data_IF_489600277975
#
_entry.id   IF_489600277975
#
_cell.length_a   1.000
_cell.length_b   1.000
_cell.length_c   1.000
_cell.angle_alpha   90.00
_cell.angle_beta   90.00
_cell.angle_gamma   90.00
#
_symmetry.space_group_name_H-M   'P 1'
#
loop_
_entity.id
_entity.type
_entity.pdbx_description
1 polymer ?
#
# COMPACT_ATOMS: atom_id res chain seq x y z
N UNK A 1 8.47 -31.87 4.17
CA UNK A 1 8.63 -30.61 3.60
C UNK A 1 8.13 -29.28 4.09
N UNK A 2 8.15 -28.94 4.76
CA UNK A 2 7.43 -27.56 5.56
C UNK A 2 7.76 -26.17 5.54
N UNK A 3 7.21 -25.40 4.32
CA UNK A 3 7.48 -24.04 4.17
C UNK A 3 7.17 -23.67 5.55
N UNK A 4 8.48 -22.83 6.23
CA UNK A 4 8.16 -22.50 7.27
C UNK A 4 8.35 -20.90 6.63
N UNK A 5 7.18 -20.18 6.24
CA UNK A 5 7.11 -18.95 6.14
C UNK A 5 7.79 -17.56 7.09
N UNK A 6 8.98 -17.50 6.90
CA UNK A 6 9.65 -16.85 8.39
C UNK A 6 8.77 -15.39 8.17
N UNK A 7 8.07 -14.98 8.90
CA UNK A 7 7.45 -13.59 8.66
C UNK A 7 8.80 -13.04 9.46
N UNK A 8 9.50 -12.21 8.54
CA UNK A 8 10.40 -11.35 9.16
C UNK A 8 9.48 -10.44 10.27
N UNK A 9 10.40 -9.69 11.21
CA UNK A 9 9.52 -8.72 12.37
C UNK A 9 9.52 -7.81 11.32
N UNK A 10 7.97 -7.23 11.27
CA UNK A 10 7.68 -5.70 10.71
C UNK A 10 8.81 -4.75 10.30
N UNK A 11 8.85 -4.78 9.17
CA UNK A 11 10.41 -3.90 9.46
C UNK A 11 10.10 -2.35 9.35
N UNK A 12 10.31 -1.99 10.82
CA UNK A 12 9.59 -0.52 11.18
C UNK A 12 9.62 0.53 9.98
N UNK A 13 8.47 1.17 9.74
CA UNK A 13 8.31 1.80 8.93
C UNK A 13 9.30 2.87 9.39
N UNK A 14 10.35 3.05 8.45
CA UNK A 14 11.67 4.16 8.12
C UNK A 14 11.02 5.03 8.04
N UNK A 15 11.79 6.37 7.82
CA UNK A 15 11.11 7.78 7.88
C UNK A 15 11.03 8.15 6.40
N UNK A 16 11.75 7.51 5.85
CA UNK A 16 11.59 7.69 4.32
C UNK A 16 10.16 7.03 3.74
N UNK A 17 9.74 5.46 4.23
CA UNK A 17 8.66 5.06 4.19
C UNK A 17 7.71 6.06 4.73
N UNK A 18 7.79 6.62 5.55
CA UNK A 18 6.40 7.57 6.33
C UNK A 18 6.07 8.31 5.43
N UNK A 19 7.07 9.25 4.92
CA UNK A 19 6.67 9.97 4.18
C UNK A 19 6.37 9.92 2.73
N UNK A 20 6.95 8.72 1.99
CA UNK A 20 6.37 8.23 1.20
C UNK A 20 5.06 7.84 1.18
N UNK A 21 4.54 6.92 2.20
CA UNK A 21 3.13 6.65 2.28
C UNK A 21 2.39 7.82 2.17
N UNK A 22 2.66 9.10 2.98
CA UNK A 22 1.95 10.13 3.51
C UNK A 22 1.88 10.92 1.69
N UNK A 23 2.90 10.94 1.16
CA UNK A 23 2.59 11.54 -0.21
C UNK A 23 1.78 10.37 -0.77
N UNK A 24 2.02 9.38 -1.06
CA UNK A 24 1.02 8.18 -1.73
C UNK A 24 0.13 8.48 -1.52
N UNK A 25 -1.01 8.44 -0.35
CA UNK A 25 -1.63 8.73 0.16
C UNK A 25 -2.37 9.40 -0.30
N UNK A 26 -2.07 10.78 0.24
CA UNK A 26 -2.60 11.97 -0.25
C UNK A 26 -3.12 12.03 -1.78
N UNK A 27 -1.56 11.44 -2.91
CA UNK A 27 -2.49 11.26 -4.12
C UNK A 27 -3.41 10.71 -4.35
N UNK A 28 -3.67 9.49 -3.92
CA UNK A 28 -4.57 8.82 -3.83
C UNK A 28 -6.13 9.32 -3.19
N UNK A 29 -5.77 9.96 -2.23
CA UNK A 29 -6.80 10.89 -1.56
C UNK A 29 -8.02 11.81 -2.59
N UNK A 30 -7.29 11.85 -3.63
CA UNK A 30 -7.87 12.72 -4.70
C UNK A 30 -8.74 11.95 -5.95
N UNK A 31 -8.93 10.46 -5.55
CA UNK A 31 -10.01 9.74 -6.47
C UNK A 31 -11.09 9.94 -6.55
N UNK A 32 -11.85 10.59 -7.23
CA UNK A 32 -13.43 10.90 -7.09
C UNK A 32 -14.17 10.18 -7.88
N UNK A 33 -13.74 8.66 -7.92
CA UNK A 33 -15.09 7.60 -8.92
C UNK A 33 -14.45 6.52 -8.37
N UNK A 34 -14.67 6.20 -7.23
CA UNK A 34 -14.56 4.66 -6.94
C UNK A 34 -13.68 4.99 -5.38
N UNK A 35 -13.75 3.59 -4.63
CA UNK A 35 -13.20 3.40 -3.43
C UNK A 35 -12.15 2.63 -3.41
N UNK A 36 -11.22 3.05 -2.70
CA UNK A 36 -9.97 2.27 -2.53
C UNK A 36 -9.49 2.15 -0.71
N UNK A 37 -9.74 1.31 -0.34
CA UNK A 37 -9.22 0.63 0.43
C UNK A 37 -7.96 0.37 1.04
N UNK A 38 -7.18 1.32 1.44
CA UNK A 38 -5.08 0.75 1.75
C UNK A 38 -5.22 0.01 3.01
N UNK A 39 -4.87 -1.22 3.24
CA UNK A 39 -4.25 -2.00 4.56
C UNK A 39 -2.58 -1.70 4.67
N UNK A 40 -2.17 -1.73 5.40
CA UNK A 40 -0.73 -1.48 6.20
C UNK A 40 -0.40 -1.79 7.53
N UNK A 41 0.94 -2.41 7.91
CA UNK A 41 1.09 -2.28 8.74
C UNK A 41 0.60 -1.45 9.96
N UNK A 42 0.62 -0.10 9.40
CA UNK A 42 0.08 1.17 10.26
C UNK A 42 -1.61 1.32 10.45
N UNK A 43 -2.00 0.37 9.88
CA UNK A 43 -3.43 0.41 9.62
C UNK A 43 -4.43 0.94 8.32
N UNK A 44 -5.51 0.64 8.61
CA UNK A 44 -6.36 0.70 7.34
C UNK A 44 -6.62 2.34 7.05
N UNK A 45 -7.07 2.75 6.07
CA UNK A 45 -7.33 4.08 5.49
C UNK A 45 -8.47 3.77 3.79
N UNK A 46 -9.66 4.12 4.01
CA UNK A 46 -10.81 4.52 2.74
C UNK A 46 -10.28 5.91 1.95
N UNK A 47 -10.09 5.40 1.06
CA UNK A 47 -9.82 7.32 -0.16
C UNK A 47 -11.21 6.76 -1.04
N UNK A 48 -11.48 8.06 -1.69
CA UNK A 48 -12.17 8.33 -2.77
C UNK A 48 -13.11 8.38 -1.94
N UNK A 49 -14.59 8.23 -3.22
CA UNK A 49 -15.82 8.47 -2.85
C UNK A 49 -16.36 7.08 -3.06
N UNK A 50 -17.80 6.51 -2.50
CA UNK A 50 -18.35 5.37 -2.41
C UNK A 50 -18.93 5.92 -3.68
N UNK A 51 -18.72 5.02 -4.77
CA UNK A 51 -19.43 4.77 -5.87
C UNK A 51 -19.29 2.62 -6.48
N UNK A 52 -19.28 2.59 -8.15
CA UNK A 52 -19.45 1.17 -8.32
C UNK A 52 -18.45 0.56 -7.81
N UNK A 53 -17.37 1.25 -8.18
CA UNK A 53 -15.43 -0.06 -8.22
C UNK A 53 -14.85 0.72 -6.85
N UNK A 54 -15.01 -0.41 -6.21
CA UNK A 54 -14.01 -0.82 -4.93
C UNK A 54 -12.90 -1.30 -5.05
N UNK A 55 -11.53 -1.25 -4.67
CA UNK A 55 -10.30 -1.60 -4.80
C UNK A 55 -9.84 -1.96 -3.04
N UNK A 56 -9.24 -3.03 -2.91
CA UNK A 56 -8.33 -2.82 -1.59
C UNK A 56 -7.48 -3.38 -2.07
N UNK A 57 -6.25 -2.77 -1.51
CA UNK A 57 -4.82 -2.64 -1.79
C UNK A 57 -4.37 -3.17 -0.13
N UNK A 58 -3.70 -4.53 -0.38
CA UNK A 58 -2.49 -4.90 0.95
C UNK A 58 -1.11 -4.58 0.76
N UNK A 59 -0.77 -3.75 1.68
CA UNK A 59 0.62 -3.34 1.64
C UNK A 59 0.89 -4.37 2.78
N UNK A 60 1.88 -5.52 2.44
CA UNK A 60 2.83 -5.92 3.73
C UNK A 60 4.14 -5.70 3.18
N UNK A 61 4.95 -4.76 2.63
CA UNK A 61 5.84 -4.57 3.26
C UNK A 61 6.13 -3.18 3.10
N UNK A 62 6.55 -1.95 3.09
CA UNK A 62 6.42 -0.35 3.37
C UNK A 62 7.26 -0.09 2.34
N UNK A 63 8.57 -1.02 1.87
CA UNK A 63 9.28 -0.36 0.90
C UNK A 63 8.56 0.11 -0.96
N UNK A 64 7.32 -0.63 -0.87
CA UNK A 64 6.30 -0.51 -1.47
C UNK A 64 5.92 1.05 -1.56
N UNK A 65 5.87 1.65 -0.88
CA UNK A 65 5.22 3.07 -0.68
C UNK A 65 6.37 4.19 -1.53
N UNK A 66 7.81 3.82 -1.21
CA UNK A 66 8.83 4.58 -2.09
C UNK A 66 9.38 3.47 -3.43
N UNK A 67 8.76 2.70 -4.01
CA UNK A 67 8.87 2.04 -4.92
C UNK A 67 8.08 2.69 -5.98
N UNK A 68 6.70 2.77 -5.14
CA UNK A 68 5.32 3.42 -6.13
C UNK A 68 5.53 5.14 -6.16
N UNK A 69 6.17 5.65 -5.41
CA UNK A 69 6.29 7.15 -5.84
C UNK A 69 7.75 7.26 -6.73
N UNK A 70 8.68 6.77 -6.81
CA UNK A 70 9.85 6.78 -7.64
C UNK A 70 10.10 6.17 -8.85
N UNK A 71 8.69 5.85 -8.90
CA UNK A 71 8.22 5.00 -10.37
C UNK A 71 9.11 3.97 -10.39
N UNK A 72 9.45 2.87 -9.51
CA UNK A 72 9.68 1.68 -9.75
C UNK A 72 8.35 0.64 -10.42
N UNK A 73 8.80 0.00 -11.19
CA UNK A 73 7.91 -0.74 -11.98
C UNK A 73 7.14 -2.01 -11.06
N UNK A 74 5.78 -1.42 -10.50
CA UNK A 74 5.19 -2.43 -10.31
C UNK A 74 4.42 -3.63 -10.83
N UNK A 75 5.60 -4.41 -10.84
CA UNK A 75 5.62 -5.96 -11.06
C UNK A 75 3.93 -6.53 -10.06
N UNK A 76 3.38 -6.17 -11.06
CA UNK A 76 1.92 -7.40 -10.36
C UNK A 76 1.95 -8.61 -11.21
N UNK A 77 2.37 -9.74 -9.76
CA UNK A 77 2.09 -10.95 -9.90
C UNK A 77 0.74 -11.00 -9.79
N UNK A 78 0.18 -12.31 -10.63
CA UNK A 78 -0.91 -12.60 -10.81
C UNK A 78 -0.70 -14.27 -10.03
N UNK A 79 -1.47 -14.75 -9.58
CA UNK A 79 -1.52 -15.77 -8.51
C UNK A 79 -3.27 -16.68 -8.96
#
# INVERSE_FOLDING_TARGET
MTARTIHRPADRLSVLDRLARKTLLGRISTISRGELVVQDQVGSGNFGDSGDLSVSLQIQNPKFYRHALFGGTLSIAES
#
